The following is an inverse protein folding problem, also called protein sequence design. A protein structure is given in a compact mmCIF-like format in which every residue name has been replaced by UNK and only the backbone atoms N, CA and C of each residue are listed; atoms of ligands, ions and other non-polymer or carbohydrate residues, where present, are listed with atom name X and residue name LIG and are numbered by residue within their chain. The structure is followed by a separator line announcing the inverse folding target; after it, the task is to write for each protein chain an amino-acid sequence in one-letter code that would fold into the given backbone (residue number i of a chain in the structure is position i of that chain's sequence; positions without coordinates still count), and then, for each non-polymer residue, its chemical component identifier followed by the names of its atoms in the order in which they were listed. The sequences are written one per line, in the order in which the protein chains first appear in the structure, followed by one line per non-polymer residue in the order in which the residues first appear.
data_IF_637185026546
#
_entry.id   IF_637185026546
#
_cell.length_a   1.000
_cell.length_b   1.000
_cell.length_c   1.000
_cell.angle_alpha   90.00
_cell.angle_beta   90.00
_cell.angle_gamma   90.00
#
_symmetry.space_group_name_H-M   'P 1'
#
loop_
_entity.id
_entity.type
_entity.pdbx_description
1 polymer ?
#
# COMPACT_ATOMS: atom_id res chain seq x y z
N UNK A 1 -6.17 21.40 2.30
CA UNK A 1 -6.24 20.30 2.53
C UNK A 1 -4.79 19.41 1.93
N UNK A 2 -3.71 18.93 2.24
CA UNK A 2 -2.73 18.49 1.02
C UNK A 2 -2.66 16.92 2.06
N UNK A 3 -3.04 15.83 1.12
CA UNK A 3 -2.72 14.23 1.75
C UNK A 3 -3.32 13.59 0.30
N UNK A 4 -2.47 12.56 0.37
CA UNK A 4 -1.91 12.17 -0.36
C UNK A 4 -1.65 10.28 -0.24
N UNK A 5 -2.81 9.47 -0.50
CA UNK A 5 -2.81 7.91 0.13
C UNK A 5 -2.40 7.77 -0.99
N UNK A 6 -1.43 6.52 -1.19
CA UNK A 6 -1.39 5.32 -2.31
C UNK A 6 -0.82 4.30 -1.39
N UNK A 7 -1.12 3.32 -2.31
CA UNK A 7 -0.38 1.69 -1.69
C UNK A 7 0.30 1.50 -3.09
N UNK A 8 1.46 0.92 -2.54
CA UNK A 8 2.62 0.83 -4.12
C UNK A 8 3.50 -0.62 -3.00
N UNK A 9 5.01 -0.28 -4.14
CA UNK A 9 5.86 -0.81 -3.70
C UNK A 9 7.27 -0.10 -3.76
N UNK A 10 8.62 -0.21 -2.73
CA UNK A 10 9.22 0.48 -2.64
C UNK A 10 10.23 0.26 -4.08
N UNK A 11 10.45 0.68 -5.03
CA UNK A 11 11.59 0.51 -6.29
C UNK A 11 12.98 0.53 -6.06
N UNK A 12 13.64 1.49 -5.86
CA UNK A 12 14.64 1.27 -5.15
C UNK A 12 14.91 1.81 -3.82
N UNK A 13 16.52 1.24 -3.82
CA UNK A 13 16.93 1.03 -2.47
C UNK A 13 16.80 2.32 -1.72
N UNK A 14 16.48 1.99 -0.12
CA UNK A 14 16.37 3.19 0.65
C UNK A 14 17.28 3.57 1.09
N UNK A 15 17.55 5.13 1.22
CA UNK A 15 18.78 6.27 1.20
C UNK A 15 18.62 6.64 2.73
N UNK A 16 19.07 6.13 3.64
CA UNK A 16 19.01 6.81 4.90
C UNK A 16 20.27 8.08 5.17
N UNK A 17 20.52 9.25 6.10
CA UNK A 17 20.62 10.42 5.63
C UNK A 17 20.63 10.97 7.38
N UNK A 18 21.44 11.36 7.74
CA UNK A 18 21.35 12.12 9.04
C UNK A 18 21.44 13.69 8.50
N UNK A 19 20.40 14.73 8.87
CA UNK A 19 20.64 16.00 8.67
C UNK A 19 21.39 16.39 9.72
N UNK A 20 22.08 17.58 9.66
CA UNK A 20 22.96 18.65 10.06
C UNK A 20 22.27 18.69 11.59
N UNK A 21 21.27 18.69 11.81
CA UNK A 21 20.82 18.50 13.04
C UNK A 21 20.58 17.36 13.89
N UNK A 22 21.20 16.15 13.56
CA UNK A 22 20.49 15.00 13.93
C UNK A 22 19.35 14.11 13.61
N UNK A 23 18.25 15.25 13.09
CA UNK A 23 17.16 14.57 12.09
C UNK A 23 17.83 13.49 11.11
N UNK A 24 16.99 12.16 11.58
CA UNK A 24 16.92 11.04 10.43
C UNK A 24 16.00 10.97 9.32
N UNK A 25 16.56 11.02 7.95
CA UNK A 25 15.94 11.31 6.87
C UNK A 25 15.80 9.74 5.87
N UNK A 26 15.15 8.93 5.17
CA UNK A 26 14.51 7.84 4.26
C UNK A 26 14.12 8.71 3.32
N UNK A 27 15.15 8.38 1.92
CA UNK A 27 14.61 8.54 0.66
C UNK A 27 14.24 7.37 -0.17
N UNK A 28 13.67 7.33 -1.01
CA UNK A 28 13.25 6.48 -1.90
C UNK A 28 12.16 6.24 -3.09
N UNK A 29 12.57 5.78 -3.96
CA UNK A 29 11.38 6.06 -4.83
C UNK A 29 10.15 5.05 -4.55
N UNK A 30 8.55 5.31 -4.88
CA UNK A 30 7.82 4.73 -5.03
C UNK A 30 6.94 4.32 -6.03
N UNK A 31 6.89 3.19 -6.41
CA UNK A 31 6.09 2.64 -7.70
C UNK A 31 4.20 2.15 -7.42
N UNK A 32 3.60 3.30 -8.07
CA UNK A 32 1.88 2.49 -7.53
C UNK A 32 1.35 2.07 -9.10
N UNK A 33 1.08 0.73 -9.24
CA UNK A 33 0.11 0.36 -10.41
C UNK A 33 -0.72 1.21 -11.10
N UNK A 34 -0.67 1.29 -12.12
CA UNK A 34 -1.62 1.84 -12.69
C UNK A 34 -3.05 0.67 -12.82
N UNK A 35 -3.97 1.12 -12.64
CA UNK A 35 -5.64 0.31 -12.55
C UNK A 35 -5.77 0.21 -13.97
N UNK A 36 -5.56 0.74 -14.89
CA UNK A 36 -5.64 0.90 -16.29
C UNK A 36 -4.30 1.09 -17.11
N UNK A 37 -4.27 0.03 -17.82
CA UNK A 37 -2.88 0.04 -19.05
C UNK A 37 -3.47 0.30 -20.22
N UNK A 38 -2.86 1.18 -21.07
CA UNK A 38 -3.12 1.30 -22.61
C UNK A 38 -1.40 0.32 -23.01
N UNK A 39 -1.63 -0.04 -24.13
CA UNK A 39 -0.69 -0.58 -24.78
C UNK A 39 0.36 0.20 -25.19
N UNK A 40 1.51 0.08 -24.44
CA UNK A 40 2.79 0.79 -24.54
C UNK A 40 3.02 1.80 -23.45
N UNK A 41 1.85 1.89 -22.82
CA UNK A 41 1.97 2.93 -21.75
C UNK A 41 3.02 2.02 -20.60
N UNK A 42 3.60 2.36 -19.38
CA UNK A 42 4.60 2.24 -18.26
C UNK A 42 2.97 1.74 -17.39
N UNK A 43 3.78 0.46 -16.74
CA UNK A 43 2.73 -0.42 -15.59
C UNK A 43 2.57 0.39 -14.60
N UNK A 44 3.41 1.46 -14.29
CA UNK A 44 3.21 2.00 -13.05
C UNK A 44 3.88 3.81 -13.02
N UNK A 45 3.30 4.02 -11.99
CA UNK A 45 4.15 5.29 -11.48
C UNK A 45 5.02 5.85 -10.69
N UNK A 46 6.24 6.65 -10.75
CA UNK A 46 6.62 6.46 -9.95
C UNK A 46 7.06 8.01 -9.20
N UNK A 47 7.27 7.70 -7.39
CA UNK A 47 7.26 9.03 -6.66
C UNK A 47 8.40 8.84 -5.97
N UNK A 48 8.93 10.41 -5.68
CA UNK A 48 10.29 10.54 -4.85
C UNK A 48 9.54 10.61 -3.94
N UNK A 49 9.68 9.80 -2.64
CA UNK A 49 9.07 9.43 -1.27
C UNK A 49 10.40 10.17 -0.36
N UNK A 50 10.18 10.75 0.59
CA UNK A 50 11.09 11.15 1.60
C UNK A 50 10.49 11.36 3.01
N UNK A 51 10.95 10.26 4.21
CA UNK A 51 10.46 10.17 5.44
C UNK A 51 11.39 11.01 6.28
N UNK A 52 10.87 12.02 7.29
CA UNK A 52 11.83 12.29 8.12
C UNK A 52 11.82 11.87 9.85
N UNK A 53 12.32 11.80 10.38
CA UNK A 53 12.43 11.94 11.90
C UNK A 53 12.28 10.14 12.18
N UNK A 54 10.74 10.31 13.01
CA UNK A 54 10.59 8.97 13.57
C UNK A 54 9.79 8.09 12.63
N UNK A 55 9.70 7.92 11.82
CA UNK A 55 9.11 7.37 10.44
C UNK A 55 10.54 6.90 9.60
N UNK A 56 11.44 7.95 9.32
CA UNK A 56 12.89 7.25 9.18
C UNK A 56 13.38 6.30 9.89
N UNK A 57 13.49 6.36 11.13
CA UNK A 57 14.11 5.63 12.36
C UNK A 57 13.61 4.36 12.00
N UNK A 58 11.62 4.33 11.96
CA UNK A 58 10.93 3.47 11.83
C UNK A 58 11.17 2.33 10.60
N UNK A 59 11.41 2.97 9.49
CA UNK A 59 12.17 2.34 8.57
C UNK A 59 13.30 1.90 8.10
N UNK A 60 14.24 2.13 9.04
CA UNK A 60 15.24 1.89 9.53
C UNK A 60 15.70 0.59 10.54
N UNK A 61 14.68 0.29 11.24
CA UNK A 61 14.14 -0.53 12.41
C UNK A 61 13.72 -1.52 11.92
N UNK A 62 12.47 -1.63 11.28
CA UNK A 62 11.46 -2.59 10.29
C UNK A 62 12.50 -3.21 8.70
N UNK A 63 13.54 -2.96 8.32
CA UNK A 63 14.28 -3.23 7.23
C UNK A 63 13.84 -3.33 6.06
N UNK A 64 13.00 -1.95 6.56
CA UNK A 64 11.99 -1.22 5.15
C UNK A 64 13.12 -1.51 3.74
N UNK A 65 13.06 -2.11 2.70
CA UNK A 65 14.11 -1.91 1.69
C UNK A 65 13.13 -2.35 0.24
N UNK A 66 13.87 -2.48 -0.47
CA UNK A 66 13.52 -2.29 -2.20
C UNK A 66 12.57 -3.29 -2.13
N UNK A 67 10.73 -3.49 -2.60
CA UNK A 67 9.95 -4.43 -3.02
C UNK A 67 8.98 -4.57 -1.97
N UNK A 68 9.36 -3.77 -0.76
CA UNK A 68 8.55 -3.90 0.32
C UNK A 68 7.04 -3.64 -0.25
N UNK A 69 5.95 -3.75 -0.16
CA UNK A 69 4.40 -3.04 -0.16
C UNK A 69 3.96 -2.49 1.00
N UNK A 70 3.97 -1.10 0.75
CA UNK A 70 3.06 -0.22 1.64
C UNK A 70 2.23 0.50 1.27
N UNK A 71 1.17 0.41 2.12
CA UNK A 71 0.28 1.72 1.94
C UNK A 71 0.91 2.86 2.69
N UNK A 72 1.13 4.50 1.93
CA UNK A 72 1.39 5.59 2.50
C UNK A 72 0.24 6.33 2.77
N UNK A 73 0.47 7.02 3.74
CA UNK A 73 -0.22 8.30 3.90
C UNK A 73 0.91 9.46 3.80
N UNK A 74 0.84 10.58 2.87
CA UNK A 74 1.65 11.68 2.82
C UNK A 74 0.99 13.08 2.55
N UNK A 75 1.97 13.84 2.12
CA UNK A 75 2.17 15.50 1.33
C UNK A 75 2.91 15.59 0.50
N UNK A 76 1.97 16.16 -0.58
CA UNK A 76 2.88 16.73 -1.73
C UNK A 76 3.87 18.32 -1.88
N UNK A 77 4.70 18.03 -1.96
CA UNK A 77 5.24 19.31 -1.61
C UNK A 77 6.13 19.59 -3.36
N UNK A 78 6.43 20.87 -3.64
CA UNK A 78 7.46 21.26 -4.85
C UNK A 78 8.88 21.15 -3.90
N UNK A 79 9.03 20.41 -5.03
CA UNK A 79 11.24 20.50 -4.47
C UNK A 79 11.53 21.01 -5.95
N UNK A 80 11.98 22.37 -5.85
CA UNK A 80 12.76 23.71 -6.78
C UNK A 80 13.21 23.46 -6.27
N UNK A 81 14.76 23.63 -7.24
CA UNK A 81 15.81 23.82 -6.94
C UNK A 81 16.70 24.45 -8.42
N UNK A 82 17.93 25.51 -8.52
CA UNK A 82 18.33 25.67 -9.42
C UNK A 82 19.74 25.04 -9.33
N UNK A 83 19.73 24.56 -10.69
CA UNK A 83 21.29 23.99 -10.66
C UNK A 83 22.41 24.87 -12.12
N UNK A 84 23.35 25.25 -11.87
CA UNK A 84 23.71 25.99 -13.51
C UNK A 84 23.33 26.96 -14.24
N UNK A 85 22.79 27.67 -13.26
CA UNK A 85 21.11 28.96 -13.27
C UNK A 85 19.92 28.57 -14.18
N UNK A 86 20.00 26.85 -14.53
CA UNK A 86 18.51 26.26 -14.92
C UNK A 86 17.48 26.20 -13.68
N UNK A 87 16.63 26.40 -13.24
CA UNK A 87 15.24 26.17 -12.64
C UNK A 87 14.97 24.73 -12.47
N UNK A 88 15.14 24.13 -12.14
CA UNK A 88 14.36 22.87 -11.98
C UNK A 88 13.14 22.54 -11.41
N UNK A 89 12.02 22.29 -11.56
CA UNK A 89 10.77 22.19 -11.12
C UNK A 89 10.09 20.66 -10.68
N UNK A 90 10.08 20.18 -9.65
CA UNK A 90 10.27 18.79 -8.86
C UNK A 90 9.11 18.51 -8.05
N UNK A 91 8.90 17.78 -7.84
CA UNK A 91 7.42 17.18 -7.15
C UNK A 91 7.95 16.42 -6.23
N UNK A 92 7.69 16.37 -4.63
CA UNK A 92 8.39 15.06 -3.89
C UNK A 92 6.69 15.13 -2.92
N UNK A 93 7.19 13.87 -2.63
CA UNK A 93 6.18 13.32 -2.19
C UNK A 93 6.34 12.84 0.19
N UNK A 94 6.62 13.84 0.71
CA UNK A 94 6.79 13.54 1.96
C UNK A 94 5.74 12.84 2.72
N UNK A 95 6.44 11.68 3.11
CA UNK A 95 5.70 10.65 4.27
C UNK A 95 5.20 11.10 5.12
N UNK A 96 3.94 10.84 5.77
CA UNK A 96 3.65 11.40 7.34
C UNK A 96 3.16 9.85 8.19
N UNK A 97 2.44 8.94 7.33
CA UNK A 97 2.58 7.22 8.03
C UNK A 97 2.52 6.60 6.83
N UNK A 98 2.71 4.95 7.48
CA UNK A 98 2.60 3.98 6.59
C UNK A 98 2.17 3.03 7.17
N UNK A 99 1.64 2.07 6.68
CA UNK A 99 1.35 0.24 6.75
C UNK A 99 1.61 -0.18 6.49
N UNK A 100 2.27 -1.63 6.85
CA UNK A 100 2.98 -2.65 5.67
C UNK A 100 1.42 -3.40 5.08
N UNK A 101 1.39 -3.72 3.64
CA UNK A 101 0.45 -4.19 3.34
C UNK A 101 0.72 -5.75 2.61
N UNK A 102 1.62 -6.14 3.52
CA UNK A 102 2.40 -7.85 3.28
C UNK A 102 3.26 -7.91 4.32
N UNK A 103 2.82 -9.59 5.02
CA UNK A 103 3.46 -10.45 6.07
C UNK A 103 4.59 -10.57 5.46
N UNK A 104 5.97 -10.25 6.34
CA UNK A 104 7.05 -10.40 5.98
C UNK A 104 6.82 -11.91 6.01
N UNK A 105 7.46 -12.38 4.66
CA UNK A 105 7.30 -14.13 4.37
C UNK A 105 8.35 -14.38 5.02
N UNK A 106 8.39 -15.49 5.75
CA UNK A 106 9.64 -15.80 6.76
C UNK A 106 10.68 -16.59 5.59
N UNK A 107 11.74 -16.36 5.21
CA UNK A 107 12.51 -16.82 4.20
C UNK A 107 13.14 -18.28 4.85
N UNK A 108 12.05 -19.04 4.14
CA UNK A 108 12.91 -20.29 4.02
C UNK A 108 11.67 -21.10 5.05
N UNK A 109 10.58 -21.75 4.25
CA UNK A 109 10.21 -23.12 4.06
C UNK A 109 9.48 -23.45 3.22
N UNK A 110 10.21 -24.39 2.08
CA UNK A 110 9.00 -25.05 1.21
C UNK A 110 7.87 -25.67 1.22
N UNK A 111 6.78 -25.01 1.65
CA UNK A 111 5.63 -25.46 1.95
C UNK A 111 5.40 -27.25 0.85
N UNK A 112 5.83 -27.96 1.14
CA UNK A 112 5.21 -29.15 0.91
C UNK A 112 3.86 -29.20 1.03
N UNK A 113 2.87 -29.61 -0.24
CA UNK A 113 1.57 -29.76 0.43
C UNK A 113 1.35 -31.48 1.13
N UNK A 114 1.39 -30.97 2.31
CA UNK A 114 0.22 -31.92 3.26
C UNK A 114 -0.53 -31.99 2.80
N UNK A 115 -0.85 -33.33 1.55
CA UNK A 115 -2.77 -33.63 1.95
C UNK A 115 -3.44 -33.84 3.27
N UNK A 116 -3.95 -32.59 3.24
CA UNK A 116 -5.27 -32.74 3.90
C UNK A 116 -6.26 -33.50 4.40
N UNK A 117 -6.38 -35.02 5.19
CA UNK A 117 -7.65 -35.93 4.58
C UNK A 117 -8.65 -35.09 4.66
N UNK A 118 -9.34 -35.35 3.36
CA UNK A 118 -10.93 -34.72 3.49
C UNK A 118 -11.71 -35.16 4.92
N UNK A 119 -12.38 -33.78 4.95
CA UNK A 119 -13.59 -33.71 5.99
C UNK A 119 -14.64 -34.36 5.45
N UNK A 120 -15.22 -35.50 5.90
CA UNK A 120 -16.12 -36.02 5.92
C UNK A 120 -17.54 -35.39 5.59
N UNK A 121 -17.85 -35.52 4.25
CA UNK A 121 -19.45 -35.06 4.31
C UNK A 121 -20.22 -34.64 5.49
N UNK A 122 -20.33 -33.16 5.81
CA UNK A 122 -20.97 -33.24 6.73
C UNK A 122 -22.00 -32.68 5.66
N UNK A 123 -23.38 -33.22 5.26
CA UNK A 123 -24.33 -32.71 4.18
C UNK A 123 -25.27 -31.61 4.63
N UNK A 124 -24.66 -30.11 4.39
CA UNK A 124 -25.08 -29.23 4.77
C UNK A 124 -26.48 -29.18 3.73
N UNK A 125 -27.67 -29.71 4.02
CA UNK A 125 -29.05 -29.60 3.11
C UNK A 125 -29.07 -27.85 2.96
N UNK A 126 -28.97 -27.92 1.68
CA UNK A 126 -29.40 -26.54 0.84
C UNK A 126 -30.79 -25.99 1.43
N UNK A 127 -31.32 -24.63 1.73
CA UNK A 127 -32.75 -24.95 2.14
C UNK A 127 -33.25 -25.32 0.96
N UNK A 128 -34.59 -25.83 0.43
CA UNK A 128 -35.60 -25.78 -0.12
C UNK A 128 -35.98 -25.08 -0.74
N UNK A 129 -36.59 -24.95 -1.81
CA UNK A 129 -37.53 -23.54 -2.06
C UNK A 129 -38.26 -23.29 -1.71
N UNK A 130 -39.51 -24.43 -0.51
CA UNK A 130 -40.49 -24.26 0.36
C UNK A 130 -39.91 -23.38 1.51
N UNK A 131 -38.59 -22.92 2.08
CA UNK A 131 -38.10 -22.63 2.75
C UNK A 131 -38.06 -20.99 2.61
N UNK A 132 -38.03 -20.67 1.43
CA UNK A 132 -37.75 -18.83 1.02
C UNK A 132 -39.53 -18.32 1.02
N UNK A 133 -40.14 -18.97 1.24
CA UNK A 133 -41.69 -18.38 1.28
C UNK A 133 -41.83 -18.15 2.53
N UNK A 134 -41.42 -18.24 3.54
CA UNK A 134 -41.77 -17.80 5.23
C UNK A 134 -40.92 -16.00 5.14
N UNK A 135 -40.06 -15.58 3.92
CA UNK A 135 -39.62 -14.26 4.16
C UNK A 135 -41.14 -13.73 3.84
N UNK A 136 -41.62 -12.82 4.83
CA UNK A 136 -42.60 -11.67 4.81
C UNK A 136 -42.18 -10.60 3.79
N UNK A 137 -42.96 -10.19 2.28
CA UNK A 137 -42.48 -9.05 1.71
C UNK A 137 -42.18 -7.47 2.83
N UNK A 138 -41.32 -7.27 2.59
CA UNK A 138 -41.23 -6.01 3.31
C UNK A 138 -42.64 -4.61 2.56
N UNK A 139 -43.11 -4.53 3.29
CA UNK A 139 -44.31 -3.02 2.89
C UNK A 139 -42.75 -2.11 2.72
N UNK A 140 -43.40 -2.05 1.57
CA UNK A 140 -42.43 0.08 1.08
C UNK A 140 -43.31 0.69 2.02
N UNK A 141 -43.86 0.89 2.98
CA UNK A 141 -44.79 1.85 3.67
C UNK A 141 -43.69 2.05 4.65
N UNK A 142 -42.89 1.28 5.24
CA UNK A 142 -42.22 2.00 6.31
C UNK A 142 -40.58 2.32 5.94
N UNK A 143 -40.20 2.51 4.68
CA UNK A 143 -39.27 3.65 4.82
C UNK A 143 -39.24 5.04 5.09
N UNK A 144 -37.75 5.64 5.96
CA UNK A 144 -38.55 7.12 6.09
C UNK A 144 -37.29 7.69 5.87
N UNK A 145 -38.42 8.07 4.31
CA UNK A 145 -38.32 8.86 2.83
C UNK A 145 -38.99 9.46 2.44
#
# INVERSE_FOLDING_TARGET
MNKFICMGRISTDVEYKATASGMSVARFNFAVSRRFKKEGEPDADFFTCVAFGKIAETFQKCNVSKGTKLLIEAEVRNNNYEKDGVKHYGTQVIVNSFEFCESKAASGDSYAPTETPAPTHATTSFPTQDDINDFMPIDDLDLPF
#
